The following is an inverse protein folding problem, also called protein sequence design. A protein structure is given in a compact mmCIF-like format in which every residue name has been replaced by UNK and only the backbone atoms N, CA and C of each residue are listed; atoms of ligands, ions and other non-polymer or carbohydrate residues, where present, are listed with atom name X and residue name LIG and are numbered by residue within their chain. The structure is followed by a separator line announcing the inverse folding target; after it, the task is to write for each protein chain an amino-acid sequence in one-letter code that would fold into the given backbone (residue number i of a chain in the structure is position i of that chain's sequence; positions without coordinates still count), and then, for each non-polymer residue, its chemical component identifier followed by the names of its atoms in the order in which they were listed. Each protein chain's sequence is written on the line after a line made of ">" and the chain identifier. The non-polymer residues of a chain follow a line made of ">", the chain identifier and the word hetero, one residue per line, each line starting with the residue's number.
data_IF_635681311862
#
_entry.id   IF_635681311862
#
_cell.length_a   1.000
_cell.length_b   1.000
_cell.length_c   1.000
_cell.angle_alpha   90.00
_cell.angle_beta   90.00
_cell.angle_gamma   90.00
#
_symmetry.space_group_name_H-M   'P 1'
#
loop_
_entity.id
_entity.type
_entity.pdbx_description
1 polymer ?
#
# COMPACT_ATOMS: atom_id res chain seq x y z
N UNK A 1 -9.99 1.92 3.40
CA UNK A 1 -9.25 2.24 2.13
C UNK A 1 -9.96 3.14 1.47
N UNK A 2 -8.94 4.29 1.28
CA UNK A 2 -9.51 5.08 0.06
C UNK A 2 -8.23 5.59 -0.23
N UNK A 3 -8.64 6.05 -1.78
CA UNK A 3 -7.00 7.39 -1.75
C UNK A 3 -7.27 8.22 -1.25
N UNK A 4 -5.66 8.38 -1.02
CA UNK A 4 -5.08 9.00 0.18
C UNK A 4 -4.57 8.50 1.74
N UNK A 5 -5.07 7.44 2.04
CA UNK A 5 -5.13 6.54 3.40
C UNK A 5 -3.65 5.73 3.43
N UNK A 6 -2.63 6.36 4.67
CA UNK A 6 -1.78 5.84 4.97
C UNK A 6 -2.35 4.41 5.02
N UNK A 7 -1.13 3.44 4.16
CA UNK A 7 -0.61 1.77 5.16
C UNK A 7 0.31 1.51 5.34
N UNK A 8 0.45 0.72 5.69
CA UNK A 8 1.37 -0.53 6.07
C UNK A 8 1.48 -1.89 5.05
N UNK A 9 2.70 -1.74 4.53
CA UNK A 9 2.66 -3.16 3.90
C UNK A 9 2.92 -4.51 4.73
N UNK A 10 1.88 -5.47 4.95
CA UNK A 10 2.30 -6.67 5.74
C UNK A 10 2.42 -7.97 5.14
N UNK A 11 2.65 -8.06 3.98
CA UNK A 11 3.30 -9.04 2.78
C UNK A 11 3.86 -8.34 1.48
N UNK A 12 4.93 -8.70 1.06
CA UNK A 12 5.63 -8.81 -0.02
C UNK A 12 6.44 -9.91 -0.48
N UNK A 13 6.72 -9.82 -1.68
CA UNK A 13 7.34 -10.19 -2.88
C UNK A 13 8.51 -9.70 -2.91
N UNK A 14 8.68 -8.45 -2.74
CA UNK A 14 9.71 -8.41 -3.29
C UNK A 14 10.67 -6.92 -2.33
N UNK A 15 10.55 -7.46 -1.04
CA UNK A 15 10.89 -6.57 0.06
C UNK A 15 10.40 -5.75 0.84
N UNK A 16 9.17 -5.56 0.58
CA UNK A 16 8.73 -4.12 1.04
C UNK A 16 7.98 -4.48 2.46
N UNK A 17 7.40 -5.84 2.84
CA UNK A 17 7.18 -5.68 3.86
C UNK A 17 7.70 -5.03 5.20
N UNK A 18 6.58 -4.07 5.59
CA UNK A 18 6.49 -3.44 6.97
C UNK A 18 6.87 -2.42 6.43
N UNK A 19 7.21 -2.03 5.00
CA UNK A 19 6.67 -0.55 4.67
C UNK A 19 6.05 0.19 4.54
N UNK A 20 6.02 1.69 4.86
CA UNK A 20 4.81 2.38 4.90
C UNK A 20 4.25 3.01 3.24
N UNK A 21 3.25 3.26 2.62
CA UNK A 21 2.60 3.63 1.61
C UNK A 21 1.36 4.74 1.59
N UNK A 22 1.48 5.23 0.39
CA UNK A 22 0.12 6.47 0.48
C UNK A 22 -0.42 5.43 -0.79
N UNK A 23 -1.70 5.58 -0.87
CA UNK A 23 -2.83 4.83 -1.59
C UNK A 23 -3.18 5.52 -2.49
N UNK A 24 -2.73 6.12 -3.99
CA UNK A 24 -2.88 6.82 -4.73
C UNK A 24 -4.21 5.91 -5.77
N UNK A 25 -4.61 4.52 -6.03
CA UNK A 25 -5.76 4.77 -6.83
C UNK A 25 -6.25 2.70 -6.33
N UNK A 26 -7.61 3.39 -6.37
CA UNK A 26 -8.31 1.99 -5.56
C UNK A 26 -9.33 1.01 -6.69
N UNK A 27 -9.13 -0.23 -6.39
CA UNK A 27 -9.53 -0.93 -7.45
C UNK A 27 -10.19 -1.82 -6.32
N UNK A 28 -11.03 -2.92 -7.23
CA UNK A 28 -12.07 -3.46 -5.92
C UNK A 28 -10.98 -4.75 -5.24
N UNK A 29 -10.26 -5.20 -5.45
CA UNK A 29 -9.23 -5.85 -4.87
C UNK A 29 -7.82 -5.41 -4.71
N UNK A 30 -7.57 -4.57 -4.93
CA UNK A 30 -5.96 -4.35 -5.30
C UNK A 30 -6.16 -2.74 -4.79
N UNK A 31 -4.78 -2.02 -4.60
CA UNK A 31 -4.39 -0.65 -4.35
C UNK A 31 -2.82 -0.95 -5.04
N UNK A 32 -3.28 0.33 -5.93
CA UNK A 32 -2.07 1.21 -5.91
C UNK A 32 -1.11 1.75 -5.15
N UNK A 33 -0.39 1.63 -4.67
CA UNK A 33 0.41 2.57 -3.33
C UNK A 33 2.01 3.33 -3.86
N UNK A 34 1.71 4.53 -3.49
CA UNK A 34 3.10 5.24 -3.18
C UNK A 34 4.15 4.76 -2.25
N UNK A 35 4.92 4.01 -2.15
CA UNK A 35 5.66 3.33 -1.20
C UNK A 35 6.79 4.86 -0.65
N UNK A 36 6.64 5.04 0.54
CA UNK A 36 7.44 6.38 1.25
C UNK A 36 8.76 6.90 1.05
N UNK A 37 9.18 5.26 1.40
CA UNK A 37 10.80 5.13 1.60
C UNK A 37 11.63 5.19 0.27
N UNK A 38 10.82 4.45 -0.28
CA UNK A 38 11.58 4.24 -1.77
C UNK A 38 10.81 5.01 -2.83
N UNK A 39 9.99 5.73 -2.59
CA UNK A 39 9.00 6.59 -4.08
C UNK A 39 8.15 5.82 -4.89
N UNK A 40 8.76 4.29 -5.20
CA UNK A 40 8.30 3.47 -6.05
C UNK A 40 6.66 3.51 -5.87
N UNK A 41 6.17 2.88 -6.94
CA UNK A 41 4.59 2.66 -7.11
C UNK A 41 4.02 1.67 -7.51
N UNK A 42 3.34 0.42 -6.56
CA UNK A 42 3.86 -0.75 -6.76
C UNK A 42 1.40 -1.13 -6.72
N UNK A 43 1.51 -1.91 -7.07
CA UNK A 43 -0.01 -2.38 -7.22
C UNK A 43 0.04 -3.89 -6.17
N UNK A 44 -0.84 -3.60 -4.96
CA UNK A 44 -0.72 -4.88 -3.79
C UNK A 44 -2.42 -5.02 -4.03
N UNK A 45 -2.53 -6.53 -3.52
CA UNK A 45 -4.09 -7.05 -3.08
C UNK A 45 -4.43 -6.35 -1.61
N UNK A 46 -5.56 -6.03 -1.61
CA UNK A 46 -5.90 -5.31 -0.01
C UNK A 46 -5.58 -5.72 1.15
N UNK A 47 -5.69 -7.45 0.89
CA UNK A 47 -5.47 -8.22 2.38
C UNK A 47 -3.95 -8.08 2.66
N UNK A 48 -3.10 -7.78 1.90
CA UNK A 48 -1.59 -7.61 2.18
C UNK A 48 -1.35 -6.16 3.00
N UNK A 49 -2.38 -5.37 3.18
CA UNK A 49 -2.49 -4.09 3.74
C UNK A 49 -2.95 -3.42 4.70
N UNK A 50 -2.41 -3.05 5.67
CA UNK A 50 -3.09 -2.56 7.05
C UNK A 50 -3.20 -0.88 6.72
N UNK A 51 -4.78 -0.60 7.08
CA UNK A 51 -4.95 0.87 7.25
C UNK A 51 -4.39 1.27 8.68
N UNK A 52 -3.10 2.40 8.51
CA UNK A 52 -3.11 3.12 9.51
C UNK A 52 -4.03 4.30 9.99
N UNK A 53 -4.51 5.01 9.06
CA UNK A 53 -4.99 6.41 8.45
C UNK A 53 -5.73 6.36 7.64
N UNK A 54 -7.16 7.02 7.72
CA UNK A 54 -7.76 7.13 7.09
C UNK A 54 -7.39 8.56 6.16
#
# INVERSE_FOLDING_TARGET
>A
MQVGSLVRIKQSNIGDKGRFAIVVKMYPNDAVLHVVDTGEVWRYALYNLEVLCE
#
